data_IF_483901728942
#
_entry.id   IF_483901728942
#
_cell.length_a   1.000
_cell.length_b   1.000
_cell.length_c   1.000
_cell.angle_alpha   90.00
_cell.angle_beta   90.00
_cell.angle_gamma   90.00
#
_symmetry.space_group_name_H-M   'P 1'
#
loop_
_entity.id
_entity.type
_entity.pdbx_description
1 polymer ?
#
# COMPACT_ATOMS: atom_id res chain seq x y z
N UNK A 1 0.30 16.05 -11.19
CA UNK A 1 -1.44 15.64 -10.20
C UNK A 1 -0.59 15.86 -8.57
N UNK A 2 -0.25 14.96 -7.81
CA UNK A 2 -0.45 15.47 -5.92
C UNK A 2 0.18 16.45 -5.78
N UNK A 3 1.55 17.03 -6.15
CA UNK A 3 1.55 18.58 -5.72
C UNK A 3 1.36 19.65 -5.98
N UNK A 4 0.33 19.35 -7.34
CA UNK A 4 -0.60 20.37 -7.86
C UNK A 4 -1.77 20.33 -6.98
N UNK A 5 -2.79 19.06 -6.55
CA UNK A 5 -3.60 19.04 -5.59
C UNK A 5 -2.74 19.82 -4.18
N UNK A 6 -1.87 19.48 -3.78
CA UNK A 6 -1.46 19.78 -2.64
C UNK A 6 -1.17 21.34 -2.67
N UNK A 7 -0.81 22.08 -3.77
CA UNK A 7 -0.54 23.23 -3.87
C UNK A 7 -1.98 24.26 -4.28
N UNK A 8 -2.68 23.59 -4.75
CA UNK A 8 -4.12 24.24 -5.27
C UNK A 8 -4.88 24.40 -4.06
N UNK A 9 -4.38 23.42 -2.93
CA UNK A 9 -5.32 23.28 -1.78
C UNK A 9 -4.99 24.19 -0.82
N UNK A 10 -3.66 24.81 -0.40
CA UNK A 10 -3.07 25.74 0.28
C UNK A 10 -3.66 26.81 -0.15
N UNK A 11 -2.74 26.97 -1.41
CA UNK A 11 -3.44 28.58 -2.26
C UNK A 11 -4.17 29.07 -2.09
N UNK A 12 -5.88 27.96 -2.50
CA UNK A 12 -6.79 28.55 -2.43
C UNK A 12 -7.70 28.97 -1.07
N UNK A 13 -6.85 28.55 -0.12
CA UNK A 13 -7.60 28.89 1.43
C UNK A 13 -6.48 29.89 1.92
N UNK A 14 -5.22 30.32 1.52
CA UNK A 14 -4.44 31.16 1.83
C UNK A 14 -5.42 32.76 0.86
N UNK A 15 -5.69 33.02 -0.40
CA UNK A 15 -6.24 33.61 -0.82
C UNK A 15 -7.60 33.47 -0.32
N UNK A 16 -8.65 32.54 0.11
CA UNK A 16 -9.82 32.79 0.90
C UNK A 16 -9.45 33.93 2.01
N UNK A 17 -8.74 33.19 3.13
CA UNK A 17 -8.63 33.76 4.35
C UNK A 17 -7.79 35.32 4.52
N UNK A 18 -6.99 35.33 3.27
CA UNK A 18 -6.09 36.96 3.13
C UNK A 18 -7.72 38.21 2.58
N UNK A 19 -8.35 38.04 2.45
CA UNK A 19 -9.60 38.58 1.81
C UNK A 19 -10.58 38.89 3.06
N UNK A 20 -10.41 38.63 4.07
CA UNK A 20 -11.22 38.60 5.02
C UNK A 20 -10.77 39.47 6.33
N UNK A 21 -11.30 40.59 6.11
CA UNK A 21 -10.83 41.65 7.01
C UNK A 21 -10.86 41.48 8.43
N UNK A 22 -8.88 41.66 8.97
CA UNK A 22 -9.18 41.75 10.09
C UNK A 22 -8.63 40.50 10.31
N UNK A 23 -8.53 39.27 9.48
CA UNK A 23 -7.73 37.91 9.49
C UNK A 23 -6.29 38.05 10.16
N UNK A 24 -6.00 37.67 11.34
CA UNK A 24 -4.61 37.29 11.83
C UNK A 24 -3.69 36.51 10.65
N UNK A 25 -2.48 37.17 10.75
CA UNK A 25 -1.32 36.80 9.85
C UNK A 25 -1.23 35.44 9.78
N UNK A 26 -0.92 35.12 11.37
CA UNK A 26 -1.16 33.66 11.89
C UNK A 26 -1.48 32.92 11.32
N UNK A 27 -2.81 32.84 11.37
CA UNK A 27 -4.31 32.26 11.07
C UNK A 27 -4.91 31.86 9.47
N UNK A 28 -3.93 33.13 8.70
CA UNK A 28 -4.02 32.71 7.79
C UNK A 28 -3.05 31.84 7.25
N UNK A 29 -2.17 31.56 7.66
CA UNK A 29 -0.88 30.81 7.58
C UNK A 29 -1.32 29.51 7.68
N UNK A 30 -1.87 29.13 8.79
CA UNK A 30 -2.19 28.12 9.29
C UNK A 30 -3.36 27.49 8.66
N UNK A 31 -4.41 28.32 8.04
CA UNK A 31 -5.60 27.69 7.62
C UNK A 31 -4.95 26.98 6.14
N UNK A 32 -4.32 27.43 6.23
CA UNK A 32 -3.65 27.51 4.16
C UNK A 32 -2.37 25.89 4.72
N UNK A 33 -2.01 25.93 5.83
CA UNK A 33 -0.86 24.94 5.71
C UNK A 33 -1.58 23.70 6.29
N UNK A 34 -2.96 23.66 6.95
CA UNK A 34 -3.96 23.08 7.01
C UNK A 34 -4.51 22.10 5.91
N UNK A 35 -5.04 23.11 4.76
CA UNK A 35 -5.75 22.57 3.97
C UNK A 35 -4.51 22.13 2.60
N UNK A 36 -3.36 22.21 2.68
CA UNK A 36 -2.53 21.23 2.34
C UNK A 36 -2.24 20.07 2.80
N UNK A 37 -2.47 20.01 4.57
CA UNK A 37 -1.72 18.44 5.19
C UNK A 37 -3.15 17.57 4.87
N UNK A 38 -4.38 18.40 4.63
CA UNK A 38 -5.45 17.53 3.96
C UNK A 38 -5.25 16.34 2.75
N UNK A 39 -4.83 17.90 1.55
CA UNK A 39 -4.46 17.37 0.37
C UNK A 39 -3.73 16.25 0.58
N UNK A 40 -2.71 16.39 1.03
CA UNK A 40 -1.56 15.04 1.36
C UNK A 40 -1.87 14.15 1.79
N UNK A 41 -2.87 13.79 2.67
CA UNK A 41 -3.24 12.96 3.54
C UNK A 41 -4.02 11.93 2.34
N UNK A 42 -4.62 12.59 1.77
CA UNK A 42 -5.78 11.98 0.65
C UNK A 42 -4.90 11.85 -0.64
N UNK A 43 -3.81 12.28 -1.06
CA UNK A 43 -2.85 11.72 -1.54
C UNK A 43 -1.50 10.85 -1.37
N UNK A 44 -1.45 10.32 -0.28
CA UNK A 44 -1.00 9.33 0.46
C UNK A 44 -1.96 7.80 0.30
N UNK A 45 -3.41 8.25 1.18
CA UNK A 45 -4.27 7.19 0.92
C UNK A 45 -4.40 6.36 -0.56
N UNK A 46 -4.41 7.23 -1.50
CA UNK A 46 -4.43 7.14 -2.89
C UNK A 46 -3.40 6.44 -3.24
N UNK A 47 -1.71 6.78 -2.96
CA UNK A 47 -0.53 6.13 -3.67
C UNK A 47 -0.04 5.04 -2.48
N UNK A 48 -0.78 4.79 -1.44
CA UNK A 48 -0.98 3.63 -0.66
C UNK A 48 -1.41 2.26 -1.27
N UNK A 49 -2.45 2.33 -1.67
CA UNK A 49 -4.06 1.37 -2.02
C UNK A 49 -3.25 0.16 -2.32
N UNK A 50 -2.50 0.64 -3.40
CA UNK A 50 -2.09 -0.88 -3.89
C UNK A 50 -1.21 -1.77 -3.21
N UNK A 51 -0.47 -1.27 -2.08
CA UNK A 51 0.60 -1.64 -1.44
C UNK A 51 0.21 -2.37 -0.29
N UNK A 52 -1.62 -2.30 0.11
CA UNK A 52 -2.02 -3.69 0.98
C UNK A 52 -2.65 -4.78 0.41
N UNK A 53 -2.80 -4.76 -0.88
CA UNK A 53 -3.43 -6.08 -1.85
C UNK A 53 -1.35 -6.70 -1.93
N UNK A 54 -0.27 -6.04 -2.30
CA UNK A 54 0.79 -6.79 -2.65
C UNK A 54 1.37 -7.16 -1.01
N UNK A 55 0.66 -6.65 -0.04
CA UNK A 55 1.53 -7.31 1.65
C UNK A 55 0.60 -8.41 1.56
N UNK A 56 -0.57 -8.19 1.08
CA UNK A 56 -1.75 -9.46 1.50
C UNK A 56 -1.41 -10.67 0.79
N UNK A 57 -1.26 -10.65 -0.52
CA UNK A 57 -0.65 -11.79 -1.48
C UNK A 57 0.74 -12.41 -0.98
N UNK A 58 1.28 -11.21 -0.35
CA UNK A 58 2.73 -11.76 -0.51
C UNK A 58 2.58 -12.36 1.09
N UNK A 59 1.68 -12.09 2.08
CA UNK A 59 1.82 -12.95 3.65
C UNK A 59 1.07 -14.17 3.08
N UNK A 60 -0.56 -14.39 2.91
CA UNK A 60 -1.10 -15.20 2.62
C UNK A 60 -0.89 -16.45 1.88
N UNK A 61 -0.21 -16.03 0.48
CA UNK A 61 0.15 -16.91 -0.20
C UNK A 61 0.91 -18.42 -0.75
N UNK A 62 1.40 -18.55 0.49
CA UNK A 62 1.97 -19.80 1.01
C UNK A 62 1.12 -20.31 2.12
N UNK A 63 0.41 -19.92 2.61
CA UNK A 63 0.00 -20.59 3.42
C UNK A 63 -1.27 -21.12 2.48
N UNK A 64 -1.99 -20.94 1.34
CA UNK A 64 -3.18 -21.07 0.06
C UNK A 64 -2.37 -22.52 -0.10
N UNK A 65 -1.16 -22.34 -0.46
CA UNK A 65 0.03 -23.00 -1.51
C UNK A 65 0.05 -24.41 -0.40
N UNK A 66 0.21 -24.21 1.30
CA UNK A 66 0.26 -25.09 2.17
C UNK A 66 -0.61 -26.30 1.93
N UNK A 67 -2.22 -25.04 2.29
CA UNK A 67 -3.20 -25.77 2.32
C UNK A 67 -3.52 -26.54 1.09
N UNK A 68 -3.10 -26.37 -0.35
CA UNK A 68 -3.33 -27.10 -1.36
C UNK A 68 -2.92 -28.63 -1.04
N UNK A 69 -1.39 -28.66 -0.62
CA UNK A 69 -0.42 -30.07 -0.13
C UNK A 69 -1.50 -30.87 0.83
N UNK A 70 -1.79 -30.31 1.91
CA UNK A 70 -2.10 -30.80 2.63
C UNK A 70 -3.44 -31.39 2.50
N UNK A 71 -4.25 -30.38 1.75
CA UNK A 71 -5.69 -30.97 0.83
C UNK A 71 -5.85 -32.78 -0.24
N UNK A 72 -4.65 -32.29 -0.81
CA UNK A 72 -4.03 -33.47 -1.82
C UNK A 72 -3.67 -34.56 -1.00
N UNK A 73 -2.81 -34.10 0.08
CA UNK A 73 -1.92 -35.50 0.41
C UNK A 73 -3.22 -36.29 1.23
N UNK A 74 -4.40 -36.03 1.62
CA UNK A 74 -4.89 -36.30 2.63
C UNK A 74 -6.19 -36.74 1.64
N UNK A 75 -6.51 -36.44 0.35
CA UNK A 75 -7.08 -37.29 -1.06
C UNK A 75 -6.60 -38.27 -1.88
N UNK A 76 -5.18 -38.31 -2.04
CA UNK A 76 -4.45 -39.54 -2.17
C UNK A 76 -4.24 -40.09 -0.66
N UNK A 77 -4.18 -40.43 0.48
CA UNK A 77 -4.80 -41.11 1.25
C UNK A 77 -5.94 -41.68 1.42
N UNK A 78 -7.02 -41.07 1.34
CA UNK A 78 -8.43 -41.59 1.32
C UNK A 78 -9.00 -42.35 0.19
N UNK A 79 -8.02 -42.47 -1.16
CA UNK A 79 -8.38 -43.25 -1.92
C UNK A 79 -7.84 -44.79 -1.69
N UNK A 80 -6.50 -44.41 -0.81
CA UNK A 80 -6.36 -45.73 -0.20
C UNK A 80 -7.19 -46.51 0.61
N UNK A 81 -8.02 -45.78 1.02
CA UNK A 81 -8.71 -46.42 2.52
C UNK A 81 -9.43 -47.69 1.55
N UNK A 82 -9.59 -47.89 0.73
CA UNK A 82 -10.87 -49.01 -0.22
C UNK A 82 -10.00 -49.97 -0.78
N UNK A 83 -8.86 -49.65 -0.82
CA UNK A 83 -7.96 -51.26 -1.74
C UNK A 83 -7.22 -51.58 -0.57
N UNK A 84 -7.91 -53.14 -1.24
CA UNK A 84 -7.27 -54.30 0.03
C UNK A 84 -5.51 -54.52 -0.33
N UNK A 85 -4.78 -53.80 -0.89
CA UNK A 85 -3.09 -53.82 -0.90
C UNK A 85 -3.12 -51.98 -1.25
N UNK A 86 -2.21 -51.57 -0.59
CA UNK A 86 -1.95 -50.28 -0.90
C UNK A 86 -0.42 -50.71 -1.67
N UNK A 87 -0.16 -49.46 -2.63
CA UNK A 87 1.07 -49.85 -2.90
C UNK A 87 1.93 -48.35 -3.00
N UNK A 88 2.94 -47.80 -2.92
CA UNK A 88 3.70 -46.04 -3.15
C UNK A 88 3.13 -45.69 -4.54
N UNK A 89 3.34 -46.32 -5.51
CA UNK A 89 2.26 -46.09 -6.99
C UNK A 89 1.27 -45.06 -6.92
N UNK A 90 0.44 -45.90 -6.10
CA UNK A 90 -1.12 -45.65 -6.23
C UNK A 90 -1.16 -44.06 -5.75
N UNK A 91 -0.12 -44.00 -4.18
CA UNK A 91 -0.43 -42.39 -4.37
C UNK A 91 0.78 -41.35 -4.63
N UNK A 92 1.47 -41.85 -5.17
CA UNK A 92 2.94 -40.80 -5.49
C UNK A 92 2.12 -39.92 -6.69
N UNK A 93 0.93 -40.00 -7.44
CA UNK A 93 0.72 -39.05 -8.49
C UNK A 93 -0.14 -37.95 -7.65
N UNK A 94 -0.75 -38.33 -6.84
CA UNK A 94 -1.35 -38.12 -5.57
C UNK A 94 -0.84 -36.24 -4.96
N UNK A 95 0.21 -37.14 -4.42
CA UNK A 95 1.52 -36.38 -4.03
C UNK A 95 2.02 -35.44 -4.89
N UNK A 96 2.42 -35.70 -5.70
CA UNK A 96 3.16 -34.90 -6.36
C UNK A 96 2.25 -33.54 -7.34
N UNK A 97 1.04 -33.83 -7.38
CA UNK A 97 0.15 -32.95 -8.02
C UNK A 97 -0.14 -31.58 -6.25
N UNK A 98 -0.10 -32.44 -5.56
CA UNK A 98 0.10 -31.65 -4.24
C UNK A 98 1.12 -30.78 -3.71
N UNK A 99 2.62 -31.23 -4.35
CA UNK A 99 3.03 -30.38 -4.25
C UNK A 99 3.66 -28.89 -5.00
N UNK A 100 2.72 -29.22 -6.27
CA UNK A 100 2.77 -28.08 -6.94
C UNK A 100 1.71 -27.31 -6.29
N UNK A 101 1.05 -27.32 -5.72
CA UNK A 101 0.13 -26.09 -4.92
C UNK A 101 1.23 -25.63 -3.97
N UNK A 102 1.78 -26.16 -3.45
CA UNK A 102 3.29 -25.65 -2.29
C UNK A 102 3.80 -24.38 -3.59
N UNK A 103 4.54 -25.03 -4.54
CA UNK A 103 5.53 -24.01 -5.15
C UNK A 103 4.57 -23.19 -6.30
N UNK A 104 3.07 -23.06 -6.58
CA UNK A 104 2.35 -22.31 -6.69
C UNK A 104 2.09 -20.80 -5.95
N UNK A 105 1.95 -21.39 -4.18
CA UNK A 105 2.02 -20.41 -3.05
C UNK A 105 3.18 -19.57 -3.84
N UNK A 106 4.03 -20.10 -3.16
CA UNK A 106 5.61 -19.56 -3.07
C UNK A 106 5.74 -18.56 -4.64
N UNK A 107 5.14 -19.35 -5.53
CA UNK A 107 5.53 -18.28 -7.22
C UNK A 107 4.63 -17.15 -7.00
N UNK A 108 3.70 -17.26 -6.42
CA UNK A 108 2.76 -15.77 -6.29
C UNK A 108 3.58 -14.78 -5.20
N UNK A 109 3.98 -15.60 -3.98
CA UNK A 109 3.74 -14.76 -3.00
C UNK A 109 5.81 -14.25 -3.36
N UNK A 110 6.79 -14.51 -3.65
CA UNK A 110 8.05 -14.14 -3.77
C UNK A 110 7.77 -12.67 -5.00
N UNK A 111 6.80 -12.86 -5.68
CA UNK A 111 7.07 -11.21 -6.66
C UNK A 111 6.26 -10.50 -6.45
N UNK A 112 4.91 -10.63 -5.42
CA UNK A 112 3.99 -9.87 -4.48
C UNK A 112 4.99 -8.95 -3.14
N UNK A 113 6.06 -9.47 -2.95
CA UNK A 113 6.91 -9.58 -1.66
C UNK A 113 8.09 -8.33 -2.12
N UNK A 114 8.33 -8.56 -3.03
CA UNK A 114 9.70 -8.02 -4.06
C UNK A 114 8.89 -6.47 -4.17
N UNK A 115 7.63 -6.98 -5.17
CA UNK A 115 6.95 -5.75 -5.35
C UNK A 115 6.50 -4.93 -4.41
N UNK A 116 6.34 -4.88 -3.26
CA UNK A 116 5.67 -4.65 -2.13
C UNK A 116 7.04 -3.66 -1.65
N UNK A 117 8.21 -4.53 -1.54
CA UNK A 117 9.40 -3.73 -1.13
C UNK A 117 9.76 -2.30 -1.65
N UNK A 118 9.65 -2.87 -3.09
CA UNK A 118 9.82 -1.85 -3.92
C UNK A 118 8.86 -0.80 -3.88
N UNK A 119 8.14 -0.57 -3.89
CA UNK A 119 7.09 0.61 -3.87
C UNK A 119 6.65 1.07 -2.60
N UNK A 120 6.45 0.51 -1.63
CA UNK A 120 7.03 1.04 -0.19
C UNK A 120 7.55 1.94 0.12
N UNK A 121 8.85 1.38 -0.38
CA UNK A 121 10.01 2.56 -0.66
C UNK A 121 10.13 3.64 -1.70
N UNK A 122 9.56 3.72 -2.52
CA UNK A 122 9.19 4.35 -3.81
C UNK A 122 7.59 5.41 -3.15
N UNK A 123 6.64 5.04 -2.33
CA UNK A 123 5.86 5.47 -1.90
C UNK A 123 6.64 6.77 -0.65
N UNK A 124 6.96 6.42 0.45
CA UNK A 124 7.65 6.69 0.97
C UNK A 124 8.50 8.18 0.95
N UNK A 125 9.42 7.95 -0.06
CA UNK A 125 10.34 8.83 -1.12
C UNK A 125 9.12 10.23 -1.40
N UNK A 126 8.30 9.64 -2.10
CA UNK A 126 7.45 10.36 -2.22
C UNK A 126 6.34 11.24 -1.48
N UNK A 127 6.00 10.63 0.03
CA UNK A 127 5.11 11.16 0.78
C UNK A 127 6.42 12.41 1.14
N UNK A 128 7.67 11.68 1.63
CA UNK A 128 8.50 12.71 2.44
C UNK A 128 8.68 14.08 1.29
N UNK A 129 8.83 14.08 -0.25
CA UNK A 129 8.70 14.76 -1.35
C UNK A 129 7.67 16.41 -1.09
N UNK A 130 6.45 15.53 -0.65
CA UNK A 130 5.12 16.13 -0.27
C UNK A 130 4.93 16.99 0.75
N UNK A 131 5.82 15.80 2.05
CA UNK A 131 5.94 16.98 3.36
C UNK A 131 6.90 18.21 3.00
N UNK A 132 7.83 17.84 2.38
CA UNK A 132 8.97 18.86 2.21
C UNK A 132 8.19 19.83 1.69
N UNK A 133 7.72 20.15 0.73
CA UNK A 133 6.95 21.10 -0.37
C UNK A 133 5.57 21.72 1.01
N UNK A 134 5.11 21.00 1.71
CA UNK A 134 3.99 21.72 2.60
C UNK A 134 4.67 22.69 3.56
N UNK A 135 6.08 22.17 3.51
CA UNK A 135 7.25 22.89 4.87
C UNK A 135 7.64 24.43 4.18
N UNK A 136 8.30 24.10 2.77
CA UNK A 136 9.03 25.60 2.01
C UNK A 136 8.05 26.51 1.82
N UNK A 137 6.22 25.79 1.27
CA UNK A 137 5.55 26.32 0.97
C UNK A 137 4.98 27.58 2.38
N UNK A 138 4.52 26.77 2.86
CA UNK A 138 4.25 27.61 4.77
C UNK A 138 5.30 28.04 4.54
N UNK A 139 6.61 27.86 4.63
CA UNK A 139 7.72 29.23 4.91
C UNK A 139 7.75 30.42 3.94
N UNK A 140 7.27 30.21 2.51
CA UNK A 140 6.85 31.34 1.87
C UNK A 140 5.82 32.21 2.20
N UNK A 141 4.79 31.17 2.59
CA UNK A 141 3.49 32.04 2.61
C UNK A 141 4.22 33.13 4.05
N UNK A 142 4.25 32.04 5.17
CA UNK A 142 4.40 33.14 6.12
C UNK A 142 5.32 34.53 6.03
N UNK A 143 5.98 34.42 4.77
CA UNK A 143 7.18 35.38 4.62
C UNK A 143 6.05 36.47 4.00
N UNK A 144 5.28 35.99 2.89
CA UNK A 144 4.37 37.07 2.32
C UNK A 144 3.47 38.13 3.27
N UNK A 145 2.92 36.95 4.35
CA UNK A 145 2.05 38.22 5.03
C UNK A 145 2.84 38.52 6.19
N UNK A 146 4.04 38.63 6.76
CA UNK A 146 4.61 39.72 7.07
C UNK A 146 5.05 40.47 6.65
N UNK A 147 5.38 40.15 5.09
CA UNK A 147 6.25 41.51 4.15
C UNK A 147 5.46 42.21 3.90
N UNK A 148 3.99 42.24 3.90
CA UNK A 148 3.37 43.30 3.39
C UNK A 148 2.64 43.79 4.20
#
# INVERSE_FOLDING_TARGET
EGLEDIFEAGFKEFARLRKQPSADPSAIVEGAQRAMRVALSREEDRVEQGLSFLATVGSTSPYIGLFGTVWGIMNAFRSLGNVHQATLGMVAPGIAEALIATAMGLFAAIPAVIAYNRYSNDVERLINRYDNFVEEFSTLLHRQVHAG
#
